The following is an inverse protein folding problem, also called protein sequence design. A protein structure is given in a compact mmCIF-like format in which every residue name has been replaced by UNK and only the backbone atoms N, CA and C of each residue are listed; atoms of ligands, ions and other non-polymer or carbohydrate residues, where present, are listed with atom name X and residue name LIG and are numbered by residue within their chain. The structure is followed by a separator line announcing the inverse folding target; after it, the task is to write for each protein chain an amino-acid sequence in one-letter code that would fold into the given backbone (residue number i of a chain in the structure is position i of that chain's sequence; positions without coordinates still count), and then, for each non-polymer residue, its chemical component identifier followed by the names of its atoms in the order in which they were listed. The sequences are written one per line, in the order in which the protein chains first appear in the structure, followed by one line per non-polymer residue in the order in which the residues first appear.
data_IF_777708536786
#
_entry.id   IF_777708536786
#
_cell.length_a   1.000
_cell.length_b   1.000
_cell.length_c   1.000
_cell.angle_alpha   90.00
_cell.angle_beta   90.00
_cell.angle_gamma   90.00
#
_symmetry.space_group_name_H-M   'P 1'
#
loop_
_entity.id
_entity.type
_entity.pdbx_description
1 polymer ?
#
# COMPACT_ATOMS: atom_id res chain seq x y z
N UNK A 1 -8.82 -25.79 -12.22
CA UNK A 1 -8.17 -24.40 -11.95
C UNK A 1 -8.72 -23.27 -11.11
N UNK A 2 -8.59 -23.41 -9.45
CA UNK A 2 -9.07 -22.33 -9.12
C UNK A 2 -8.57 -21.14 -9.26
N UNK A 3 -9.64 -20.00 -9.24
CA UNK A 3 -8.91 -18.57 -9.43
C UNK A 3 -8.57 -17.84 -8.03
N UNK A 4 -7.51 -19.09 -7.14
CA UNK A 4 -6.95 -18.23 -6.04
C UNK A 4 -5.83 -16.88 -6.73
N UNK A 5 -6.46 -15.57 -5.99
CA UNK A 5 -5.66 -14.43 -6.08
C UNK A 5 -6.22 -13.49 -7.13
N UNK A 6 -7.13 -13.22 -7.43
CA UNK A 6 -7.32 -11.88 -7.91
C UNK A 6 -7.31 -10.61 -7.23
N UNK A 7 -6.86 -10.35 -6.29
CA UNK A 7 -6.82 -9.32 -5.40
C UNK A 7 -5.60 -9.49 -4.70
N UNK A 8 -3.92 -9.10 -4.74
CA UNK A 8 -3.54 -8.72 -4.58
C UNK A 8 -2.83 -7.60 -3.65
N UNK A 9 -2.97 -8.06 -2.35
CA UNK A 9 -2.79 -6.88 -1.60
C UNK A 9 -0.73 -6.16 -1.80
N UNK A 10 -0.74 -5.13 -2.62
CA UNK A 10 0.83 -5.32 -2.48
C UNK A 10 1.47 -4.51 -1.40
N UNK A 11 2.92 -5.17 -0.98
CA UNK A 11 3.44 -5.56 0.19
C UNK A 11 4.51 -3.49 -0.28
N UNK A 12 4.51 -2.89 0.81
CA UNK A 12 5.32 -1.75 1.23
C UNK A 12 6.81 -2.13 0.30
N UNK A 13 7.54 -2.80 1.05
CA UNK A 13 8.30 -3.11 0.50
C UNK A 13 8.63 -3.88 -1.37
N UNK A 14 7.99 -4.64 -1.58
CA UNK A 14 7.76 -4.83 -3.22
C UNK A 14 7.86 -3.47 -3.26
N UNK A 15 7.02 -2.49 -3.31
CA UNK A 15 6.75 -1.05 -4.00
C UNK A 15 7.63 -0.58 -4.02
N UNK A 16 8.51 -0.35 -2.90
CA UNK A 16 9.76 0.55 -3.21
C UNK A 16 10.78 0.00 -3.77
N UNK A 17 10.91 -1.60 -3.43
CA UNK A 17 11.65 -1.87 -5.01
C UNK A 17 11.28 -1.94 -6.11
N UNK A 18 10.29 -2.11 -6.59
CA UNK A 18 10.00 -2.29 -7.38
C UNK A 18 9.48 -0.50 -8.33
N UNK A 19 9.20 0.45 -7.55
CA UNK A 19 9.55 1.67 -7.92
C UNK A 19 11.58 2.18 -7.92
N UNK A 20 11.84 1.18 -7.54
CA UNK A 20 13.41 1.84 -7.61
C UNK A 20 13.53 2.76 -6.85
N UNK A 21 12.38 2.96 -5.54
CA UNK A 21 13.24 4.33 -4.85
C UNK A 21 14.42 4.35 -4.30
N UNK A 22 15.50 3.59 -4.15
CA UNK A 22 16.81 3.32 -3.49
C UNK A 22 17.51 4.35 -4.94
N UNK A 23 17.30 3.81 -5.89
CA UNK A 23 17.96 4.58 -7.28
C UNK A 23 17.44 6.25 -7.09
N UNK A 24 16.07 6.15 -7.17
CA UNK A 24 15.58 7.71 -6.85
C UNK A 24 16.62 8.23 -5.10
N UNK A 25 16.77 8.00 -4.04
CA UNK A 25 17.29 8.67 -3.42
C UNK A 25 18.70 8.71 -3.49
N UNK A 26 19.18 8.19 -4.51
CA UNK A 26 20.68 8.37 -4.75
C UNK A 26 20.46 9.54 -5.80
N UNK A 27 19.85 9.67 -6.56
CA UNK A 27 19.58 10.32 -7.41
C UNK A 27 19.54 12.02 -6.78
N UNK A 28 18.70 12.03 -5.76
CA UNK A 28 18.01 13.22 -5.21
C UNK A 28 19.13 13.61 -4.25
N UNK A 29 20.34 12.89 -3.59
CA UNK A 29 21.84 13.25 -3.00
C UNK A 29 22.61 13.80 -3.83
N UNK A 30 22.83 13.00 -5.18
CA UNK A 30 24.01 13.45 -6.14
C UNK A 30 23.44 14.90 -6.23
N UNK A 31 22.16 15.32 -6.49
CA UNK A 31 21.53 16.80 -6.88
C UNK A 31 21.49 16.98 -6.24
N UNK A 32 21.65 17.21 -4.81
CA UNK A 32 21.72 17.89 -4.15
C UNK A 32 23.44 18.57 -3.40
N UNK A 33 23.75 17.58 -3.74
CA UNK A 33 25.51 17.97 -3.25
C UNK A 33 25.48 18.68 -4.58
N UNK A 34 25.23 18.71 -5.84
CA UNK A 34 25.60 19.56 -6.78
C UNK A 34 25.05 20.77 -7.25
N UNK A 35 23.96 21.13 -6.63
CA UNK A 35 23.18 22.03 -6.25
C UNK A 35 23.49 22.46 -4.88
N UNK A 36 24.36 22.54 -4.19
CA UNK A 36 24.33 22.58 -2.53
C UNK A 36 23.28 22.97 -1.84
N UNK A 37 21.91 22.41 -2.20
CA UNK A 37 20.66 21.59 -1.14
C UNK A 37 21.11 21.72 -0.06
N UNK A 38 20.14 22.27 1.25
CA UNK A 38 20.35 22.03 2.52
C UNK A 38 20.03 20.60 2.87
N UNK A 39 20.31 19.94 3.61
CA UNK A 39 20.47 18.73 3.98
C UNK A 39 18.72 18.72 4.67
N UNK A 40 18.24 19.38 5.35
CA UNK A 40 16.51 19.81 5.48
C UNK A 40 15.84 19.36 4.58
N UNK A 41 16.45 19.97 2.96
CA UNK A 41 15.66 19.99 2.50
C UNK A 41 15.80 18.76 1.42
N UNK A 42 16.84 18.39 1.36
CA UNK A 42 17.13 17.39 0.47
C UNK A 42 16.20 16.13 1.47
N UNK A 43 16.15 16.00 2.80
CA UNK A 43 15.50 14.76 3.24
C UNK A 43 14.18 14.96 3.39
N UNK A 44 13.42 16.42 2.98
CA UNK A 44 12.27 16.72 2.33
C UNK A 44 11.56 16.26 1.52
N UNK A 45 12.45 16.19 0.17
CA UNK A 45 12.40 15.55 -1.51
C UNK A 45 12.05 13.97 -0.64
N UNK A 46 12.68 13.45 -0.03
CA UNK A 46 13.07 11.98 -0.24
C UNK A 46 11.98 11.89 0.50
N UNK A 47 11.63 12.02 1.76
CA UNK A 47 10.05 11.90 2.40
C UNK A 47 9.04 11.60 1.20
N UNK A 48 9.04 12.90 0.59
CA UNK A 48 8.00 13.45 -0.73
C UNK A 48 7.76 11.86 -1.63
N UNK A 49 9.26 11.47 -1.94
CA UNK A 49 9.01 10.24 -2.78
C UNK A 49 8.59 8.87 -2.17
N UNK A 50 9.19 8.95 -0.81
CA UNK A 50 8.16 7.64 0.23
C UNK A 50 6.69 7.92 0.09
N UNK A 51 6.40 9.34 0.28
CA UNK A 51 4.98 9.39 0.61
C UNK A 51 4.07 9.38 -0.21
N UNK A 52 4.75 9.33 -1.45
CA UNK A 52 3.87 8.68 -2.99
C UNK A 52 3.67 7.29 -3.30
N UNK A 53 4.35 6.36 -2.66
CA UNK A 53 4.37 5.45 -2.96
C UNK A 53 3.85 4.37 -1.75
N UNK A 54 3.85 4.63 -0.74
CA UNK A 54 2.82 5.07 0.40
C UNK A 54 1.21 5.31 0.37
N UNK A 55 1.11 6.32 -0.45
CA UNK A 55 0.14 7.17 -0.67
C UNK A 55 -0.81 5.67 -2.28
N UNK A 56 -0.05 5.38 -3.28
CA UNK A 56 -0.19 4.56 -4.02
C UNK A 56 -0.44 3.34 -3.75
N UNK A 57 -0.02 2.46 -2.35
CA UNK A 57 0.02 1.07 -1.98
C UNK A 57 -1.59 1.42 -1.15
N UNK A 58 -1.27 2.54 -0.30
CA UNK A 58 -2.60 2.49 0.29
C UNK A 58 -3.89 2.36 -0.50
N UNK A 59 -3.88 3.21 -1.62
CA UNK A 59 -5.05 3.16 -2.36
C UNK A 59 -5.53 1.47 -2.86
N UNK A 60 -4.49 1.43 -3.15
CA UNK A 60 -4.18 0.01 -3.97
C UNK A 60 -4.84 -1.08 -2.68
N UNK A 61 -4.49 -1.08 -2.01
CA UNK A 61 -4.65 -2.17 -0.62
C UNK A 61 -6.37 -1.56 -0.38
N UNK A 62 -6.71 -0.61 -0.07
CA UNK A 62 -7.81 -0.31 -0.13
C UNK A 62 -9.02 -1.23 -1.32
N UNK A 63 -8.57 -0.53 -2.14
CA UNK A 63 -9.47 -1.30 -3.39
C UNK A 63 -9.80 -2.79 -3.26
N UNK A 64 -8.30 -3.39 -3.12
CA UNK A 64 -8.32 -5.15 -3.17
C UNK A 64 -8.95 -5.29 -1.93
N UNK A 65 -9.05 -4.67 -0.58
CA UNK A 65 -9.79 -5.04 0.74
C UNK A 65 -11.01 -4.87 -0.03
N UNK A 66 -11.30 -4.02 -0.46
CA UNK A 66 -13.46 -3.66 -0.65
C UNK A 66 -13.60 -4.58 -1.81
N UNK A 67 -12.57 -5.15 -2.51
CA UNK A 67 -13.14 -6.14 -3.29
C UNK A 67 -13.02 -7.50 -2.73
N UNK A 68 -12.55 -8.29 -1.93
CA UNK A 68 -12.24 -9.30 -1.15
C UNK A 68 -13.11 -9.03 -0.20
N UNK A 69 -13.80 -7.86 0.33
CA UNK A 69 -15.06 -7.85 1.08
C UNK A 69 -16.40 -8.43 0.18
N UNK A 70 -16.84 -7.67 -0.75
CA UNK A 70 -17.52 -7.76 -1.46
C UNK A 70 -17.66 -9.04 -2.29
N UNK A 71 -16.34 -9.49 -2.80
CA UNK A 71 -16.63 -11.20 -3.25
C UNK A 71 -17.20 -11.87 -2.07
N UNK A 72 -16.52 -12.10 -0.51
CA UNK A 72 -16.72 -12.74 0.19
C UNK A 72 -18.05 -13.28 1.04
N UNK A 73 -18.46 -11.41 0.79
CA UNK A 73 -20.36 -11.50 1.39
C UNK A 73 -21.29 -11.94 0.04
N UNK A 74 -20.82 -11.88 -1.38
CA UNK A 74 -21.37 -11.79 -2.29
C UNK A 74 -21.89 -10.94 -2.81
N UNK A 75 -21.68 -9.68 -2.41
CA UNK A 75 -22.04 -8.47 -2.79
C UNK A 75 -21.55 -7.95 -4.15
N UNK A 76 -22.86 -7.04 -4.76
CA UNK A 76 -22.64 -6.57 -5.70
C UNK A 76 -21.87 -4.74 -5.27
N UNK A 77 -21.27 -4.09 -6.22
CA UNK A 77 -20.64 -2.88 -6.44
C UNK A 77 -21.17 -1.68 -5.76
N UNK A 78 -22.37 -1.49 -6.04
CA UNK A 78 -23.58 -0.57 -5.46
C UNK A 78 -23.74 -0.41 -4.06
N UNK A 79 -23.38 -1.60 -3.60
CA UNK A 79 -23.28 -1.43 -1.81
C UNK A 79 -22.06 -1.02 -1.18
N UNK A 80 -23.27 -0.16 -0.33
CA UNK A 80 -22.22 0.42 1.02
C UNK A 80 -21.32 -0.27 1.88
N UNK A 81 -19.89 -0.53 1.71
CA UNK A 81 -19.32 -1.46 3.23
C UNK A 81 -19.45 -0.35 4.18
N UNK A 82 -19.64 -0.71 4.92
CA UNK A 82 -19.12 -0.27 6.18
C UNK A 82 -17.95 -1.38 7.50
N UNK A 83 -18.06 -0.80 8.41
CA UNK A 83 -17.02 -1.78 9.59
C UNK A 83 -17.63 -3.21 9.60
N UNK A 84 -19.02 -2.73 9.80
CA UNK A 84 -19.34 -4.45 10.39
C UNK A 84 -19.20 -5.50 8.87
N UNK A 85 -19.13 -5.65 7.57
CA UNK A 85 -18.98 -6.09 6.37
C UNK A 85 -17.28 -6.43 6.71
N UNK A 86 -16.50 -5.25 7.02
CA UNK A 86 -14.98 -5.51 7.13
C UNK A 86 -14.35 -5.92 7.86
N UNK A 87 -15.43 -6.38 9.72
CA UNK A 87 -15.47 -7.28 10.34
C UNK A 87 -15.90 -8.71 10.06
N UNK A 88 -16.55 -8.59 9.25
CA UNK A 88 -17.19 -9.96 8.88
C UNK A 88 -16.36 -11.00 8.31
N UNK A 89 -15.39 -9.94 7.31
CA UNK A 89 -14.32 -10.74 6.31
C UNK A 89 -12.56 -10.83 7.56
N UNK A 90 -12.56 -10.14 8.03
CA UNK A 90 -10.83 -9.38 8.58
C UNK A 90 -11.49 -9.74 9.77
N UNK A 91 -12.22 -9.69 11.12
CA UNK A 91 -12.44 -10.43 12.35
C UNK A 91 -11.98 -11.75 12.27
N UNK A 92 -12.61 -12.40 11.93
CA UNK A 92 -11.65 -13.90 11.71
C UNK A 92 -10.33 -14.12 11.74
N UNK A 93 -9.53 -13.59 10.83
CA UNK A 93 -8.27 -13.48 10.87
C UNK A 93 -7.50 -13.06 12.44
N UNK A 94 -8.02 -12.50 13.42
CA UNK A 94 -7.96 -12.24 14.55
C UNK A 94 -8.12 -13.12 15.98
N UNK A 95 -9.31 -14.47 15.26
CA UNK A 95 -8.89 -15.25 16.45
C UNK A 95 -8.19 -16.67 15.52
N UNK A 96 -6.64 -17.34 16.22
CA UNK A 96 -6.47 -17.49 17.24
C UNK A 96 -4.75 -17.56 16.53
N UNK A 97 -4.04 -17.47 18.00
CA UNK A 97 -3.05 -19.34 18.45
C UNK A 97 -3.41 -19.48 19.82
N UNK A 98 -4.20 -19.18 20.46
CA UNK A 98 -4.32 -19.76 21.55
C UNK A 98 -5.70 -19.38 22.12
N UNK A 99 -6.87 -20.31 21.40
CA UNK A 99 -7.79 -21.10 22.60
C UNK A 99 -8.09 -22.69 22.08
#
# INVERSE_FOLDING_TARGET
MSEVNKYPIVSLEDAYIDDGLLVRIREIVEMAIENKISVKEMLNIIQREVDLIDDQVSVHNRKARDKIVRRELGLDDSVILTGREYAAVFSFWKKNPED
#
